data_IF_418908912061
#
_entry.id   IF_418908912061
#
_cell.length_a   1.000
_cell.length_b   1.000
_cell.length_c   1.000
_cell.angle_alpha   90.00
_cell.angle_beta   90.00
_cell.angle_gamma   90.00
#
_symmetry.space_group_name_H-M   'P 1'
#
loop_
_entity.id
_entity.type
_entity.pdbx_description
1 polymer ?
#
# COMPACT_ATOMS: atom_id res chain seq x y z
N UNK A 1 16.52 23.06 -3.61
CA UNK A 1 15.94 23.45 -4.60
C UNK A 1 14.70 23.13 -3.86
N UNK A 2 13.61 24.15 -3.69
CA UNK A 2 12.53 24.54 -2.75
C UNK A 2 11.29 24.66 -3.34
N UNK A 3 10.46 23.89 -3.34
CA UNK A 3 9.01 23.84 -4.43
C UNK A 3 7.94 24.99 -3.51
N UNK A 4 7.78 25.87 -3.52
CA UNK A 4 7.08 26.86 -3.59
C UNK A 4 5.66 26.30 -3.41
N UNK A 5 5.07 25.90 -2.58
CA UNK A 5 3.18 25.64 -2.54
C UNK A 5 3.53 24.01 -2.24
N UNK A 6 4.00 23.63 -1.64
CA UNK A 6 3.55 22.28 -0.73
C UNK A 6 2.85 22.67 0.37
N UNK A 7 1.85 22.74 0.21
CA UNK A 7 1.47 22.60 1.73
C UNK A 7 1.26 21.20 2.70
N UNK A 8 1.99 21.48 3.73
CA UNK A 8 2.07 20.70 5.08
C UNK A 8 0.43 20.89 5.87
N UNK A 9 -0.35 20.04 5.66
CA UNK A 9 -0.99 19.82 6.89
C UNK A 9 -0.75 19.10 7.86
N UNK A 10 -1.22 19.82 8.93
CA UNK A 10 -1.27 19.39 10.61
C UNK A 10 -2.38 18.75 11.22
N UNK A 11 -2.50 17.63 10.55
CA UNK A 11 -4.36 17.05 11.52
C UNK A 11 -4.16 16.71 12.55
N UNK A 12 -4.53 17.39 13.86
CA UNK A 12 -4.76 16.69 15.51
C UNK A 12 -5.15 15.53 15.48
N UNK A 13 -6.14 14.86 14.81
CA UNK A 13 -6.80 14.07 14.86
C UNK A 13 -7.43 13.38 13.45
N UNK A 14 -7.42 12.14 13.85
CA UNK A 14 -8.10 11.01 12.89
C UNK A 14 -9.25 11.14 12.66
N UNK A 15 -10.30 12.01 12.48
CA UNK A 15 -11.98 11.93 11.69
C UNK A 15 -11.79 11.59 10.58
N UNK A 16 -13.00 11.00 9.87
CA UNK A 16 -12.89 10.82 8.63
C UNK A 16 -13.02 12.09 7.48
N UNK A 17 -13.25 13.11 8.22
CA UNK A 17 -12.43 14.23 7.15
C UNK A 17 -11.29 14.69 7.10
N UNK A 18 -10.65 14.67 8.10
CA UNK A 18 -9.10 14.79 8.06
C UNK A 18 -8.17 13.96 7.37
N UNK A 19 -8.66 12.80 7.15
CA UNK A 19 -8.51 11.65 6.27
C UNK A 19 -8.09 12.24 4.92
N UNK A 20 -9.80 12.62 4.23
CA UNK A 20 -10.05 12.79 2.99
C UNK A 20 -9.75 14.03 2.90
N UNK A 21 -8.83 15.31 3.82
CA UNK A 21 -8.46 16.34 3.33
C UNK A 21 -6.78 15.75 3.36
N UNK A 22 -5.98 15.17 4.12
CA UNK A 22 -4.94 14.71 3.63
C UNK A 22 -4.26 13.85 2.73
N UNK A 23 -5.47 13.24 2.42
CA UNK A 23 -5.42 12.43 0.91
C UNK A 23 -5.22 13.44 -0.23
N UNK A 24 -6.58 14.64 -0.30
CA UNK A 24 -6.26 15.58 -1.43
C UNK A 24 -5.34 16.36 -1.27
N UNK A 25 -4.12 16.90 -0.41
CA UNK A 25 -3.36 17.03 -0.67
C UNK A 25 -1.58 16.34 -1.04
N UNK A 26 -1.92 15.20 -0.46
CA UNK A 26 -0.98 14.54 -0.95
C UNK A 26 -0.90 14.27 -2.41
N UNK A 27 -2.30 14.06 -2.78
CA UNK A 27 -2.94 14.06 -4.63
C UNK A 27 -2.05 15.61 -5.09
N UNK A 28 -2.96 16.90 -4.55
CA UNK A 28 -2.44 17.97 -5.00
C UNK A 28 -0.86 18.22 -5.03
N UNK A 29 -0.27 18.13 -4.39
CA UNK A 29 1.28 18.16 -4.14
C UNK A 29 2.01 17.02 -4.80
N UNK A 30 1.74 15.97 -5.17
CA UNK A 30 2.07 14.91 -6.16
C UNK A 30 1.85 15.30 -7.61
N UNK A 31 0.94 15.89 -7.56
CA UNK A 31 0.08 16.45 -9.63
C UNK A 31 1.04 17.68 -9.97
N UNK A 32 1.07 18.85 -8.56
CA UNK A 32 2.21 19.63 -8.56
C UNK A 32 4.02 18.89 -9.06
N UNK A 33 4.46 18.36 -8.53
CA UNK A 33 5.74 17.21 -8.83
C UNK A 33 5.61 17.44 -9.53
N UNK A 34 4.82 16.29 -10.42
CA UNK A 34 4.65 15.25 -11.92
C UNK A 34 4.53 16.46 -12.86
N UNK A 35 3.87 17.32 -12.63
CA UNK A 35 3.92 18.24 -13.66
C UNK A 35 5.18 18.98 -13.98
N UNK A 36 5.48 19.73 -12.75
CA UNK A 36 6.46 20.87 -12.84
C UNK A 36 8.08 19.56 -13.26
N UNK A 37 8.33 18.54 -12.81
CA UNK A 37 9.23 17.72 -13.40
C UNK A 37 9.48 17.21 -14.64
N UNK A 38 10.21 16.81 -15.33
CA UNK A 38 10.67 15.51 -16.68
C UNK A 38 10.05 14.53 -15.92
N UNK A 39 8.86 13.75 -17.09
CA UNK A 39 7.84 12.59 -16.76
C UNK A 39 9.32 11.56 -16.77
N UNK A 40 9.10 10.70 -15.39
CA UNK A 40 10.09 9.50 -15.12
C UNK A 40 9.03 8.57 -14.38
N UNK A 41 9.71 7.88 -13.55
CA UNK A 41 9.95 6.95 -12.55
C UNK A 41 9.66 7.77 -11.24
N UNK A 42 8.42 7.58 -10.37
CA UNK A 42 8.23 8.67 -8.76
C UNK A 42 7.76 7.06 -7.84
N UNK A 43 8.70 7.19 -6.87
CA UNK A 43 8.92 6.38 -5.87
C UNK A 43 8.91 6.66 -4.37
N UNK A 44 8.18 6.55 -3.65
CA UNK A 44 7.48 6.88 -2.37
C UNK A 44 7.11 5.79 -1.28
N UNK A 45 7.46 5.73 0.20
CA UNK A 45 7.06 4.95 1.07
C UNK A 45 5.93 5.66 1.87
N UNK A 46 4.68 5.19 1.81
CA UNK A 46 3.78 5.35 2.19
C UNK A 46 2.95 4.47 3.13
N UNK A 47 1.87 4.76 4.38
CA UNK A 47 1.52 3.73 5.07
C UNK A 47 0.15 2.85 4.11
N UNK A 48 0.33 1.55 4.71
CA UNK A 48 -0.57 1.05 3.55
C UNK A 48 -1.88 0.82 3.32
N UNK A 49 -2.47 1.93 3.74
CA UNK A 49 -3.60 2.64 3.41
C UNK A 49 -4.14 3.10 2.44
N UNK A 50 -3.03 4.01 1.70
CA UNK A 50 -2.77 5.03 0.76
C UNK A 50 -2.05 4.25 -0.79
N UNK A 51 -1.86 3.17 -0.40
CA UNK A 51 -1.55 2.46 -1.57
C UNK A 51 -2.09 1.12 -2.20
N UNK A 52 -3.80 0.81 -1.69
CA UNK A 52 -4.27 -0.27 -2.76
C UNK A 52 -4.64 0.57 -3.98
N UNK A 53 -5.00 -0.30 -4.87
CA UNK A 53 -5.44 0.28 -6.68
C UNK A 53 -6.65 0.39 -6.18
N UNK A 54 -7.46 -0.47 -5.79
CA UNK A 54 -9.28 -0.39 -5.61
C UNK A 54 -9.87 0.86 -4.29
N UNK A 55 -10.47 1.91 -4.48
CA UNK A 55 -10.96 2.13 -3.94
C UNK A 55 -11.93 1.65 -2.70
N UNK A 56 -11.78 2.50 -1.68
CA UNK A 56 -13.14 2.17 -0.54
C UNK A 56 -12.53 0.71 0.08
N UNK A 57 -11.43 0.60 0.13
CA UNK A 57 -10.88 -0.59 0.85
C UNK A 57 -9.86 -0.09 1.74
N UNK A 58 -10.21 0.91 2.48
CA UNK A 58 -9.53 1.74 3.89
C UNK A 58 -10.72 2.86 4.09
N UNK A 59 -9.96 2.75 5.20
CA UNK A 59 -11.00 4.29 6.13
C UNK A 59 -10.59 5.58 5.14
N UNK A 60 -9.96 4.99 4.31
CA UNK A 60 -9.73 6.66 3.47
C UNK A 60 -10.56 5.84 2.22
N UNK A 61 -11.57 6.67 1.69
CA UNK A 61 -12.39 6.33 0.37
C UNK A 61 -11.69 6.50 -0.71
N UNK A 62 -10.97 7.91 -1.03
CA UNK A 62 -10.34 8.25 -2.46
C UNK A 62 -8.67 7.93 -1.90
N UNK A 63 -8.13 6.81 -1.80
CA UNK A 63 -6.60 6.55 -1.37
C UNK A 63 -5.97 7.00 -2.07
N UNK A 64 -4.17 7.47 -2.27
CA UNK A 64 -3.95 7.93 -3.42
C UNK A 64 -3.28 7.04 -4.67
N UNK A 65 -3.11 5.60 -4.70
CA UNK A 65 -2.30 5.20 -5.61
C UNK A 65 -4.57 4.81 -6.54
N UNK A 66 -5.51 4.46 -5.73
CA UNK A 66 -6.38 4.02 -6.24
C UNK A 66 -6.98 5.62 -6.99
N UNK A 67 -6.60 6.62 -6.73
CA UNK A 67 -7.24 7.81 -7.63
C UNK A 67 -6.00 7.87 -8.96
N UNK A 68 -4.80 7.47 -8.53
CA UNK A 68 -3.62 8.41 -9.71
C UNK A 68 -3.96 6.87 -10.31
N UNK A 69 -4.33 5.83 -10.19
CA UNK A 69 -4.75 4.54 -11.30
C UNK A 69 -6.37 4.51 -11.75
N UNK A 70 -6.93 5.45 -11.55
CA UNK A 70 -8.09 5.17 -12.33
C UNK A 70 -8.99 6.85 -12.63
N UNK A 71 -8.36 8.21 -11.75
CA UNK A 71 -8.68 9.48 -12.11
C UNK A 71 -7.67 10.39 -12.87
N UNK A 72 -6.54 9.75 -13.00
CA UNK A 72 -5.40 10.90 -13.56
C UNK A 72 -5.25 10.02 -14.30
N UNK A 73 -5.83 10.25 -15.87
CA UNK A 73 -5.51 9.86 -17.49
C UNK A 73 -4.19 9.41 -17.95
N UNK A 74 -3.45 10.41 -17.08
CA UNK A 74 -1.71 10.09 -17.35
C UNK A 74 -0.93 9.06 -16.80
N UNK A 75 -1.41 8.40 -15.48
CA UNK A 75 -1.07 7.36 -15.01
C UNK A 75 -2.05 6.39 -14.43
N UNK A 76 -2.93 6.65 -15.16
CA UNK A 76 -4.24 5.27 -15.17
C UNK A 76 -3.67 4.14 -15.69
N UNK A 77 -3.36 2.85 -15.09
CA UNK A 77 -3.02 1.40 -15.26
C UNK A 77 -1.29 1.23 -15.24
N UNK A 78 -0.86 2.88 -14.86
CA UNK A 78 0.89 2.58 -14.32
C UNK A 78 1.03 2.54 -12.87
N UNK A 79 0.06 2.82 -12.27
CA UNK A 79 0.68 2.37 -10.27
C UNK A 79 0.78 0.91 -9.89
N UNK A 80 2.10 0.95 -9.32
CA UNK A 80 2.89 -0.08 -8.88
C UNK A 80 2.99 0.01 -7.40
N UNK A 81 1.67 -1.00 -6.82
CA UNK A 81 1.98 -0.69 -5.24
C UNK A 81 2.76 -1.96 -4.85
N UNK A 82 3.42 -1.56 -3.57
CA UNK A 82 3.93 -2.80 -3.07
C UNK A 82 3.40 -2.66 -1.64
N UNK A 83 2.64 -3.94 -1.21
CA UNK A 83 3.09 -3.77 -0.16
C UNK A 83 3.76 -5.10 1.16
N UNK A 84 4.29 -4.77 2.06
CA UNK A 84 4.69 -5.05 2.50
C UNK A 84 4.94 -5.70 4.29
N UNK A 85 5.19 -6.78 4.40
CA UNK A 85 5.07 -7.51 6.28
C UNK A 85 6.17 -8.24 6.44
N UNK A 86 6.29 -8.97 7.55
CA UNK A 86 7.31 -9.51 8.27
C UNK A 86 6.76 -10.38 8.29
N UNK A 87 7.80 -11.63 7.97
CA UNK A 87 7.42 -12.98 8.28
C UNK A 87 7.13 -13.54 9.49
N UNK A 88 7.32 -12.89 10.76
CA UNK A 88 6.65 -13.46 11.61
C UNK A 88 5.88 -12.50 12.81
N UNK A 89 4.99 -11.96 11.66
CA UNK A 89 4.16 -11.25 12.85
C UNK A 89 3.14 -11.63 13.87
N UNK A 90 3.13 -10.77 14.65
CA UNK A 90 2.43 -10.94 15.76
C UNK A 90 0.85 -11.28 15.75
N UNK A 91 0.17 -10.88 14.93
CA UNK A 91 -1.18 -11.34 14.83
C UNK A 91 -1.50 -12.42 13.79
N UNK A 92 -2.37 -13.54 14.28
CA UNK A 92 -2.52 -14.52 13.57
C UNK A 92 -3.27 -14.45 11.88
N UNK A 93 -3.87 -13.30 11.64
CA UNK A 93 -4.49 -13.09 10.63
C UNK A 93 -3.08 -13.14 9.71
N UNK A 94 -2.44 -11.95 9.75
CA UNK A 94 -1.34 -11.94 9.38
C UNK A 94 -0.72 -13.56 9.01
N UNK A 95 -0.05 -13.99 9.97
CA UNK A 95 0.32 -16.07 10.07
C UNK A 95 -0.50 -16.13 9.01
N UNK A 96 -1.45 -16.22 9.08
CA UNK A 96 -2.63 -16.93 7.95
C UNK A 96 -2.24 -16.86 6.46
N UNK A 97 -2.01 -15.17 6.01
CA UNK A 97 -1.77 -14.06 4.64
C UNK A 97 -0.53 -15.36 4.98
N UNK A 98 0.68 -14.89 5.23
CA UNK A 98 1.85 -15.32 5.23
C UNK A 98 2.55 -16.82 4.79
N UNK A 99 1.51 -17.37 5.07
CA UNK A 99 1.39 -19.13 5.12
C UNK A 99 1.45 -19.70 3.71
N UNK A 100 0.79 -19.28 1.91
CA UNK A 100 1.34 -19.85 1.27
C UNK A 100 2.93 -19.65 0.45
N UNK A 101 3.44 -18.01 1.44
CA UNK A 101 4.76 -17.56 0.80
C UNK A 101 5.72 -18.29 1.21
N UNK A 102 5.51 -18.97 2.53
CA UNK A 102 6.62 -19.81 3.55
C UNK A 102 7.04 -20.28 2.94
N UNK A 103 6.81 -21.35 2.09
CA UNK A 103 8.11 -22.40 1.22
C UNK A 103 8.76 -21.70 0.48
N UNK A 104 8.52 -20.30 -0.07
CA UNK A 104 9.60 -19.82 -0.72
C UNK A 104 10.56 -18.87 0.19
N UNK A 105 10.17 -18.57 1.00
CA UNK A 105 11.12 -17.81 1.86
C UNK A 105 12.28 -18.64 2.18
N UNK A 106 13.99 -17.89 1.67
CA UNK A 106 14.97 -17.70 2.22
C UNK A 106 15.14 -17.28 3.41
N UNK A 107 15.37 -17.85 4.22
CA UNK A 107 15.66 -17.34 5.57
C UNK A 107 17.39 -16.63 6.01
N UNK A 108 18.21 -16.93 4.83
CA UNK A 108 19.47 -15.77 4.81
C UNK A 108 19.44 -14.83 3.98
N UNK A 109 18.10 -14.59 3.53
CA UNK A 109 17.99 -13.36 2.89
C UNK A 109 17.00 -12.54 4.02
N UNK A 110 17.55 -11.00 3.93
CA UNK A 110 17.00 -10.03 4.86
C UNK A 110 15.31 -10.14 4.03
N UNK A 111 14.87 -9.87 2.84
CA UNK A 111 13.52 -10.12 2.19
C UNK A 111 13.12 -10.72 0.91
N UNK A 112 12.51 -10.92 0.88
CA UNK A 112 11.87 -11.47 -0.72
C UNK A 112 10.68 -10.72 -1.21
N UNK A 113 10.85 -10.80 -2.54
CA UNK A 113 9.78 -10.22 -3.46
C UNK A 113 9.03 -10.57 -3.91
N UNK A 114 7.49 -10.64 -3.87
CA UNK A 114 6.91 -11.92 -4.51
C UNK A 114 5.63 -10.66 -5.29
N UNK A 115 5.86 -11.03 -6.83
CA UNK A 115 4.92 -10.34 -7.90
C UNK A 115 3.43 -10.92 -7.52
N UNK A 116 2.35 -10.46 -7.51
CA UNK A 116 1.17 -10.94 -7.65
C UNK A 116 0.25 -11.23 -8.62
N UNK A 117 0.30 -10.56 -9.47
CA UNK A 117 -0.14 -10.46 -10.76
C UNK A 117 0.40 -11.38 -12.11
N UNK A 118 -1.03 -11.76 -12.81
CA UNK A 118 -0.36 -12.18 -14.13
C UNK A 118 -0.80 -13.82 -14.22
N UNK A 119 -1.11 -14.27 -15.20
CA UNK A 119 -1.56 -15.18 -15.75
C UNK A 119 -0.47 -16.58 -15.06
N UNK A 120 -1.84 -17.30 -14.14
CA UNK A 120 -0.85 -18.17 -13.45
C UNK A 120 0.48 -17.87 -12.82
N UNK A 121 -0.12 -17.09 -11.62
CA UNK A 121 0.92 -16.39 -10.28
C UNK A 121 0.35 -17.58 -9.58
N UNK A 122 1.65 -17.99 -8.73
CA UNK A 122 1.24 -18.49 -7.73
C UNK A 122 0.99 -17.97 -5.97
N UNK A 123 0.85 -16.35 -6.30
CA UNK A 123 1.08 -15.32 -5.24
C UNK A 123 0.35 -14.72 -5.18
N UNK A 124 -0.84 -14.99 -6.27
CA UNK A 124 -2.02 -14.44 -6.26
C UNK A 124 -3.40 -14.74 -5.63
N UNK A 125 -2.59 -14.82 -4.12
CA UNK A 125 -3.98 -15.33 -3.17
C UNK A 125 -5.27 -14.73 -2.38
N UNK A 126 -5.53 -14.74 -1.93
CA UNK A 126 -6.88 -14.15 -1.11
C UNK A 126 -6.45 -13.14 -0.13
N UNK A 127 -6.56 -11.80 -0.32
CA UNK A 127 -6.22 -10.73 0.06
C UNK A 127 -6.59 -10.59 1.79
N UNK A 128 -7.26 -11.64 2.19
CA UNK A 128 -7.46 -11.97 4.06
C UNK A 128 -6.52 -11.17 4.51
N UNK A 129 -6.52 -10.68 5.69
CA UNK A 129 -5.81 -10.85 6.81
C UNK A 129 -4.86 -9.66 6.41
N UNK A 130 -4.11 -9.49 5.02
CA UNK A 130 -3.57 -8.39 4.39
C UNK A 130 -4.22 -6.85 5.20
N UNK A 131 -5.70 -6.94 4.41
CA UNK A 131 -6.07 -5.63 4.29
C UNK A 131 -6.99 -5.54 5.45
N UNK A 132 -6.88 -6.58 6.58
CA UNK A 132 -7.80 -6.32 7.55
C UNK A 132 -7.16 -4.98 8.68
N UNK A 133 -6.37 -4.48 8.71
CA UNK A 133 -5.61 -3.71 9.25
C UNK A 133 -5.40 -2.27 8.85
N UNK A 134 -6.05 -2.11 8.02
CA UNK A 134 -6.55 -0.76 6.53
C UNK A 134 -8.20 0.02 7.04
N UNK A 135 -8.79 -1.05 7.69
CA UNK A 135 -10.29 -0.75 7.54
C UNK A 135 -10.22 -0.29 9.20
N UNK A 136 -11.13 0.93 9.57
CA UNK A 136 -11.74 1.11 10.53
C UNK A 136 -13.52 1.14 10.65
N UNK A 137 -13.81 -0.24 10.83
CA UNK A 137 -15.67 -0.61 11.12
C UNK A 137 -16.56 -0.83 10.30
N UNK A 138 -16.42 -1.19 9.05
CA UNK A 138 -17.11 -1.97 8.22
C UNK A 138 -16.27 -3.30 7.65
N UNK A 139 -16.44 -4.49 7.87
CA UNK A 139 -16.04 -5.51 6.56
C UNK A 139 -15.67 -5.38 5.68
N UNK A 140 -14.92 -5.56 5.32
CA UNK A 140 -14.85 -5.87 3.88
C UNK A 140 -15.76 -6.80 3.43
N UNK A 141 -16.76 -6.71 2.08
CA UNK A 141 -17.35 -7.49 1.52
C UNK A 141 -16.51 -9.35 1.24
N UNK A 142 -16.31 -10.00 2.60
CA UNK A 142 -15.28 -10.72 2.87
C UNK A 142 -15.83 -11.69 1.92
N UNK A 143 -15.80 -11.64 0.55
CA UNK A 143 -15.73 -12.84 -0.86
C UNK A 143 -14.16 -13.18 -0.54
N UNK A 144 -14.23 -14.28 -0.81
CA UNK A 144 -12.90 -15.46 -1.48
C UNK A 144 -12.50 -14.69 -2.79
N UNK A 145 -13.13 -13.54 -3.95
CA UNK A 145 -13.40 -13.36 -4.72
C UNK A 145 -11.99 -12.33 -5.17
N UNK A 146 -12.08 -11.56 -4.08
CA UNK A 146 -11.07 -10.67 -4.05
C UNK A 146 -9.69 -11.08 -3.69
N UNK A 147 -8.58 -10.86 -4.50
CA UNK A 147 -7.58 -11.02 -4.97
C UNK A 147 -6.23 -10.43 -4.84
N UNK A 148 -5.14 -10.72 -4.24
CA UNK A 148 -4.23 -9.61 -3.76
C UNK A 148 -3.35 -8.67 -5.08
N UNK A 149 -3.82 -9.25 -6.30
CA UNK A 149 -3.11 -8.62 -7.57
C UNK A 149 -4.34 -7.21 -7.71
N UNK A 150 -5.27 -7.65 -7.14
CA UNK A 150 -6.50 -6.23 -7.27
C UNK A 150 -5.80 -5.50 -6.36
N UNK A 151 -5.39 -5.35 -5.71
CA UNK A 151 -4.72 -4.29 -4.73
C UNK A 151 -3.42 -3.54 -4.94
N UNK A 152 -2.60 -5.02 -4.74
CA UNK A 152 -1.23 -4.75 -4.69
C UNK A 152 -0.71 -5.72 -5.67
N UNK A 153 0.52 -5.04 -6.24
CA UNK A 153 1.40 -5.54 -7.49
C UNK A 153 2.78 -6.65 -7.09
N UNK A 154 2.70 -5.99 -6.15
CA UNK A 154 4.30 -7.17 -5.47
C UNK A 154 3.78 -6.93 -3.72
N UNK A 155 4.33 -8.23 -2.88
CA UNK A 155 4.26 -7.90 -1.93
C UNK A 155 5.85 -8.28 -1.33
N UNK A 156 6.31 -7.62 -0.31
CA UNK A 156 7.91 -7.74 0.17
C UNK A 156 7.52 -8.69 1.28
N UNK A 157 8.17 -9.49 1.79
CA UNK A 157 8.20 -10.23 2.70
C UNK A 157 9.53 -10.12 3.62
N UNK A 158 9.75 -9.46 4.87
CA UNK A 158 10.84 -9.29 5.44
C UNK A 158 11.31 -10.09 6.60
N UNK A 159 12.34 -10.87 6.73
CA UNK A 159 12.74 -11.95 7.50
C UNK A 159 13.84 -11.45 7.92
N UNK A 160 14.64 -11.00 7.76
CA UNK A 160 16.03 -11.09 8.65
C UNK A 160 16.37 -9.14 9.00
N UNK A 161 15.72 -8.79 10.00
CA UNK A 161 15.26 -7.57 10.34
C UNK A 161 16.46 -7.56 11.77
N UNK A 162 17.03 -6.26 12.09
CA UNK A 162 17.49 -5.85 13.36
C UNK A 162 16.61 -4.95 13.97
N UNK A 163 16.16 -4.72 15.06
CA UNK A 163 15.64 -3.83 15.83
C UNK A 163 16.72 -3.09 16.36
N UNK A 164 17.38 -2.12 15.36
CA UNK A 164 18.22 -1.50 16.19
C UNK A 164 17.22 -0.56 16.69
N UNK A 165 17.68 -0.85 18.42
CA UNK A 165 17.14 0.05 19.21
C UNK A 165 17.25 1.95 19.40
N UNK A 166 16.63 1.94 17.47
CA UNK A 166 16.43 3.85 17.88
C UNK A 166 15.00 4.26 18.57
N UNK A 167 15.79 4.52 20.02
CA UNK A 167 15.19 5.58 20.59
C UNK A 167 14.55 6.73 19.64
N UNK A 168 13.50 6.83 18.72
CA UNK A 168 13.54 8.38 18.77
C UNK A 168 13.09 9.38 19.63
#
# INVERSE_FOLDING_TARGET
>A
MIIDGIVVYHASDDNITNLDIREKQILKNFKSVYEHYPKGKYYGQWGRAHIPLTQGVSHIKNNFASVLNTSYSELKGKIFPIGYIYSSPNSEKYKKFIKPFSPYLDKNKSFTIFKTYGKNCPFDVPAYGFLDGIYSGKPIVDTDDNTLSDYFKAIIIIQNYKFDNLSF
#
